data_IF_785753520648
#
_entry.id   IF_785753520648
#
_cell.length_a   1.000
_cell.length_b   1.000
_cell.length_c   1.000
_cell.angle_alpha   90.00
_cell.angle_beta   90.00
_cell.angle_gamma   90.00
#
_symmetry.space_group_name_H-M   'P 1'
#
loop_
_entity.id
_entity.type
_entity.pdbx_description
1 polymer ?
#
# COMPACT_ATOMS: atom_id res chain seq x y z
N UNK A 1 -28.24 4.94 6.00
CA UNK A 1 -27.00 5.37 7.12
C UNK A 1 -26.21 6.14 6.52
N UNK A 2 -25.37 7.04 6.60
CA UNK A 2 -24.78 8.39 5.84
C UNK A 2 -23.63 8.08 5.15
N UNK A 3 -23.66 7.88 4.29
CA UNK A 3 -21.99 6.77 3.29
C UNK A 3 -21.91 8.07 2.53
N UNK A 4 -21.97 9.01 2.38
CA UNK A 4 -21.51 10.35 1.80
C UNK A 4 -21.06 10.99 1.82
N UNK A 5 -19.40 10.75 2.37
CA UNK A 5 -18.98 11.38 2.66
C UNK A 5 -17.05 11.53 2.44
N UNK A 6 -16.96 10.28 1.73
CA UNK A 6 -15.41 9.99 2.05
C UNK A 6 -14.26 10.45 0.70
N UNK A 7 -14.39 11.32 -0.10
CA UNK A 7 -13.79 12.09 -1.08
C UNK A 7 -13.52 13.68 -0.33
N UNK A 8 -14.33 13.77 0.82
CA UNK A 8 -14.34 15.06 1.39
C UNK A 8 -13.75 14.81 3.02
N UNK A 9 -13.80 13.59 3.93
CA UNK A 9 -13.33 12.76 4.88
C UNK A 9 -11.94 13.31 4.51
N UNK A 10 -11.11 12.54 3.81
CA UNK A 10 -9.48 12.76 3.46
C UNK A 10 -8.80 13.88 3.43
N UNK A 11 -9.50 14.80 2.54
CA UNK A 11 -9.50 16.20 2.45
C UNK A 11 -9.39 16.97 4.35
N UNK A 12 -10.77 16.85 4.73
CA UNK A 12 -11.14 17.43 5.87
C UNK A 12 -9.48 16.87 7.29
N UNK A 13 -9.56 15.52 7.43
CA UNK A 13 -8.86 14.92 8.18
C UNK A 13 -7.44 15.40 7.93
N UNK A 14 -6.73 15.64 6.79
CA UNK A 14 -5.72 16.06 6.62
C UNK A 14 -5.88 17.19 7.03
N UNK A 15 -6.48 18.67 6.99
CA UNK A 15 -6.50 19.95 7.27
C UNK A 15 -6.76 20.24 8.71
N UNK A 16 -7.42 19.40 9.31
CA UNK A 16 -8.05 19.17 10.77
C UNK A 16 -6.46 18.47 11.47
N UNK A 17 -5.80 18.04 10.92
CA UNK A 17 -4.59 17.63 11.37
C UNK A 17 -3.20 18.59 11.54
N UNK A 18 -3.13 19.12 10.29
CA UNK A 18 -2.22 20.36 9.81
C UNK A 18 -2.55 21.72 10.91
N UNK A 19 -3.81 21.93 11.29
CA UNK A 19 -4.01 23.10 12.29
C UNK A 19 -3.54 22.88 13.32
N UNK A 20 -3.37 21.64 14.05
CA UNK A 20 -2.66 21.07 15.30
C UNK A 20 -1.40 21.41 15.37
N UNK A 21 -0.41 21.33 14.42
CA UNK A 21 0.87 21.30 14.02
C UNK A 21 1.06 22.07 14.17
N UNK A 22 0.15 23.62 14.07
CA UNK A 22 0.72 24.77 13.85
C UNK A 22 0.79 25.36 15.15
N UNK A 23 -0.06 24.78 16.20
CA UNK A 23 -0.44 25.50 17.32
C UNK A 23 1.00 24.70 18.61
N UNK A 24 2.36 24.14 18.04
CA UNK A 24 3.17 24.01 19.03
C UNK A 24 4.13 25.14 19.09
N UNK A 25 4.75 25.90 19.94
CA UNK A 25 5.47 26.95 19.51
C UNK A 25 6.70 26.21 19.37
N UNK A 26 7.78 27.17 18.91
CA UNK A 26 8.79 26.84 18.36
C UNK A 26 9.77 27.16 20.17
N UNK A 27 10.50 25.83 20.27
CA UNK A 27 11.56 26.16 21.54
C UNK A 27 12.99 27.08 21.97
N UNK A 28 12.67 27.96 22.35
CA UNK A 28 13.38 29.32 21.98
C UNK A 28 14.77 28.57 22.57
N UNK A 29 16.34 28.51 21.54
CA UNK A 29 17.71 27.97 21.97
C UNK A 29 17.98 29.72 22.29
N UNK A 30 18.19 29.52 24.32
CA UNK A 30 18.96 30.27 24.61
C UNK A 30 20.18 30.75 24.86
N UNK A 31 20.87 31.77 23.64
CA UNK A 31 22.14 32.26 23.93
C UNK A 31 22.85 32.67 25.05
N UNK A 32 23.41 32.17 25.40
CA UNK A 32 24.73 32.82 26.94
C UNK A 32 26.18 32.55 26.55
N UNK A 33 26.74 34.03 26.26
CA UNK A 33 28.21 34.25 26.26
C UNK A 33 28.74 34.74 27.38
N UNK A 34 30.15 34.21 27.67
CA UNK A 34 30.93 34.80 28.45
C UNK A 34 32.22 33.84 28.54
N UNK A 35 33.15 33.92 27.38
CA UNK A 35 34.76 34.85 27.68
C UNK A 35 35.59 34.21 28.96
N UNK A 36 36.73 33.76 27.81
CA UNK A 36 38.11 34.00 28.31
C UNK A 36 38.71 32.83 29.73
N UNK A 37 39.53 32.07 29.21
CA UNK A 37 41.20 32.10 29.75
C UNK A 37 42.11 30.87 28.93
N UNK A 38 42.75 31.55 28.40
CA UNK A 38 43.95 30.83 27.59
C UNK A 38 44.65 28.98 28.23
N UNK A 39 44.40 27.88 27.82
CA UNK A 39 46.01 27.79 27.94
C UNK A 39 46.52 26.57 26.39
N UNK A 40 47.38 26.55 26.50
CA UNK A 40 48.05 25.25 25.22
C UNK A 40 47.77 23.98 24.98
N UNK A 41 47.92 23.34 23.90
CA UNK A 41 48.54 22.03 24.10
C UNK A 41 47.28 21.18 23.01
N UNK A 42 48.20 20.62 21.40
CA UNK A 42 47.44 20.01 20.23
C UNK A 42 46.98 18.48 20.45
N UNK A 43 46.08 18.28 19.93
CA UNK A 43 45.69 17.02 19.07
C UNK A 43 44.80 17.21 17.97
N UNK A 44 45.52 16.89 16.71
CA UNK A 44 44.25 16.71 15.72
C UNK A 44 43.79 14.57 16.25
N UNK A 45 42.47 14.98 15.91
CA UNK A 45 41.52 13.90 15.84
C UNK A 45 40.06 14.87 15.23
N UNK A 46 39.92 14.03 13.94
CA UNK A 46 39.44 13.25 13.36
C UNK A 46 38.13 12.58 13.32
N UNK A 47 37.60 13.58 12.58
CA UNK A 47 36.21 13.59 12.22
C UNK A 47 35.80 12.11 11.26
N UNK A 48 35.31 11.14 12.51
CA UNK A 48 34.56 10.17 11.71
C UNK A 48 33.42 9.58 12.99
N UNK A 49 32.07 9.39 12.49
CA UNK A 49 32.08 8.39 10.92
C UNK A 49 30.26 9.55 10.74
N UNK A 50 30.38 9.85 9.33
CA UNK A 50 29.02 9.65 8.96
C UNK A 50 28.61 8.63 8.31
N UNK A 51 27.21 7.94 8.89
CA UNK A 51 26.97 6.62 8.45
C UNK A 51 27.23 6.61 7.23
N UNK A 52 27.63 5.49 7.03
CA UNK A 52 28.51 4.84 5.62
C UNK A 52 27.26 5.03 4.52
N UNK A 53 26.36 5.28 3.66
CA UNK A 53 25.32 5.23 2.61
C UNK A 53 26.15 4.07 1.21
N UNK A 54 25.50 2.61 2.19
CA UNK A 54 25.90 1.86 0.95
C UNK A 54 25.08 2.10 0.30
N UNK A 55 26.25 2.62 -1.31
CA UNK A 55 25.11 2.93 -2.26
C UNK A 55 24.18 1.79 -3.40
N UNK A 56 23.00 1.29 -2.21
CA UNK A 56 21.80 0.87 -2.51
C UNK A 56 21.51 1.03 -4.19
N UNK A 57 21.34 -0.41 -5.14
CA UNK A 57 20.65 -0.03 -6.14
C UNK A 57 19.08 0.82 -5.78
N UNK A 58 18.79 1.57 -6.24
CA UNK A 58 17.49 2.33 -6.37
C UNK A 58 16.51 1.13 -6.22
N UNK A 59 16.28 0.04 -7.01
CA UNK A 59 14.84 -0.91 -6.90
C UNK A 59 15.49 -1.84 -5.28
N UNK A 60 16.75 -1.96 -4.90
CA UNK A 60 16.43 -2.61 -3.65
C UNK A 60 16.27 -2.03 -2.75
N UNK A 61 16.70 -0.41 -2.82
CA UNK A 61 16.04 0.30 -1.46
C UNK A 61 14.17 0.35 -2.07
N UNK A 62 13.82 0.25 -3.08
CA UNK A 62 12.52 -0.10 -3.31
C UNK A 62 11.84 -0.69 -2.60
N UNK A 63 12.34 -2.11 -2.45
CA UNK A 63 12.01 -3.15 -2.25
C UNK A 63 11.75 -3.33 -0.63
N UNK A 64 13.01 -3.05 0.06
CA UNK A 64 13.12 -2.18 1.56
C UNK A 64 11.92 -1.39 1.74
N UNK A 65 11.75 -0.78 1.67
CA UNK A 65 10.30 0.10 1.84
C UNK A 65 9.08 -0.45 1.44
N UNK A 66 8.66 -1.24 0.61
CA UNK A 66 7.90 -1.40 -0.17
C UNK A 66 6.34 -2.12 1.56
N UNK A 67 6.80 -2.79 2.18
CA UNK A 67 6.60 -3.55 3.45
C UNK A 67 5.03 -3.90 3.21
N UNK A 68 5.05 -4.76 1.78
CA UNK A 68 3.67 -5.01 1.78
C UNK A 68 2.65 -5.79 2.50
N UNK A 69 3.44 -6.82 3.37
CA UNK A 69 2.96 -7.54 4.45
C UNK A 69 2.11 -6.55 5.52
N UNK A 70 2.76 -5.53 5.82
CA UNK A 70 2.33 -4.44 7.02
C UNK A 70 1.25 -3.82 5.68
N UNK A 71 1.12 -3.79 4.84
CA UNK A 71 -0.08 -2.80 4.11
C UNK A 71 -1.22 -4.08 4.13
N UNK A 72 -1.02 -5.42 3.80
CA UNK A 72 -2.15 -6.05 3.87
C UNK A 72 -2.49 -6.65 4.95
N UNK A 73 -1.71 -7.08 5.43
CA UNK A 73 -2.03 -7.47 7.30
C UNK A 73 -2.74 -6.38 8.28
N UNK A 74 -4.20 -5.38 7.72
CA UNK A 74 -4.66 -4.74 8.61
C UNK A 74 -5.65 -5.14 9.82
N UNK A 75 -5.27 -4.06 10.88
CA UNK A 75 -5.68 -4.58 12.11
C UNK A 75 -7.13 -4.93 12.50
N UNK A 76 -8.41 -4.16 11.67
CA UNK A 76 -9.40 -4.03 11.79
C UNK A 76 -9.79 -5.06 10.96
N UNK A 77 -8.84 -6.02 10.26
CA UNK A 77 -9.59 -7.61 9.71
C UNK A 77 -9.00 -8.68 11.02
N UNK A 78 -8.18 -8.26 11.61
CA UNK A 78 -7.48 -9.39 12.06
C UNK A 78 -8.48 -9.67 13.54
N UNK A 79 -8.80 -11.23 13.75
CA UNK A 79 -9.39 -11.91 14.47
C UNK A 79 -8.82 -12.21 15.66
N UNK A 80 -9.04 -12.20 16.91
CA UNK A 80 -8.70 -12.92 18.07
C UNK A 80 -8.76 -13.78 18.58
N UNK A 81 -7.99 -15.09 18.70
CA UNK A 81 -8.39 -16.25 19.82
C UNK A 81 -9.25 -15.52 20.70
N UNK A 82 -9.82 -16.25 21.51
CA UNK A 82 -11.42 -15.86 22.51
C UNK A 82 -10.63 -16.46 24.15
N UNK A 83 -9.00 -16.11 23.59
CA UNK A 83 -8.70 -17.30 24.95
C UNK A 83 -7.81 -15.77 26.14
N UNK A 84 -7.71 -15.03 26.03
CA UNK A 84 -6.65 -14.16 27.23
C UNK A 84 -7.52 -12.88 26.81
N UNK A 85 -7.95 -12.69 28.30
CA UNK A 85 -8.53 -11.80 29.11
C UNK A 85 -7.94 -10.24 28.16
N UNK A 86 -8.27 -9.45 26.98
CA UNK A 86 -7.84 -7.94 27.09
C UNK A 86 -8.79 -7.18 26.38
N UNK A 87 -9.11 -6.04 26.96
CA UNK A 87 -9.77 -4.80 26.23
C UNK A 87 -11.03 -5.29 25.67
N UNK A 88 -12.32 -4.59 25.74
CA UNK A 88 -13.75 -4.25 24.99
C UNK A 88 -13.19 -4.22 23.62
N UNK A 89 -12.92 -5.32 22.92
CA UNK A 89 -12.54 -5.12 20.97
C UNK A 89 -13.86 -4.11 20.42
N UNK A 90 -13.23 -3.05 20.53
CA UNK A 90 -14.32 -2.42 19.51
C UNK A 90 -15.35 -3.38 18.53
N UNK A 91 -16.70 -2.99 18.94
CA UNK A 91 -17.43 -3.89 17.66
C UNK A 91 -16.48 -4.14 16.28
N UNK A 92 -16.79 -4.97 15.47
CA UNK A 92 -16.83 -5.36 13.96
C UNK A 92 -16.65 -4.32 13.19
N UNK A 93 -17.90 -3.22 13.28
CA UNK A 93 -18.80 -2.45 12.69
C UNK A 93 -17.70 -1.27 12.78
N UNK A 94 -16.68 -1.20 13.74
CA UNK A 94 -15.60 -0.14 14.16
C UNK A 94 -14.70 -0.13 13.79
N UNK A 95 -14.11 -1.61 13.93
CA UNK A 95 -13.07 -1.86 13.59
C UNK A 95 -12.83 -1.90 11.82
N UNK A 96 -14.21 -2.56 11.02
CA UNK A 96 -13.90 -2.32 9.43
C UNK A 96 -13.91 -0.90 8.90
N UNK A 97 -14.57 0.29 9.91
CA UNK A 97 -14.76 2.11 9.51
C UNK A 97 -12.99 2.02 9.61
N UNK A 98 -12.32 1.56 10.42
CA UNK A 98 -10.98 2.41 10.58
C UNK A 98 -9.85 1.59 9.93
N UNK A 99 -10.45 0.31 9.03
CA UNK A 99 -9.41 0.06 7.67
C UNK A 99 -8.91 1.05 7.37
N UNK A 100 -10.03 2.36 6.59
CA UNK A 100 -9.19 3.33 5.61
C UNK A 100 -8.52 4.36 5.83
N UNK A 101 -8.33 4.32 7.24
CA UNK A 101 -7.29 5.36 7.88
C UNK A 101 -6.04 4.24 8.30
N UNK A 102 -6.41 3.12 8.25
CA UNK A 102 -4.91 2.35 8.16
C UNK A 102 -4.50 2.00 6.81
N UNK A 103 -5.10 1.84 5.67
CA UNK A 103 -4.75 1.77 4.34
C UNK A 103 -4.00 3.14 4.19
N UNK A 104 -4.72 4.24 4.46
CA UNK A 104 -4.05 5.49 4.27
C UNK A 104 -2.89 6.27 5.22
N UNK A 105 -2.53 5.51 6.37
CA UNK A 105 -1.66 5.61 7.06
C UNK A 105 -0.31 5.34 6.34
N UNK A 106 -0.59 3.87 6.04
CA UNK A 106 0.86 2.81 5.36
C UNK A 106 1.38 3.34 4.40
N UNK A 107 0.22 3.87 3.25
CA UNK A 107 0.13 4.20 1.77
C UNK A 107 1.34 5.85 1.61
N UNK A 108 0.74 6.82 2.91
CA UNK A 108 1.55 8.07 2.81
C UNK A 108 2.59 7.66 3.56
N UNK A 109 3.13 6.83 4.67
CA UNK A 109 4.03 6.56 5.12
C UNK A 109 5.35 6.06 3.84
N UNK A 110 4.96 4.13 3.32
CA UNK A 110 5.34 4.52 2.27
C UNK A 110 5.61 5.61 1.08
N UNK A 111 4.78 6.78 0.89
CA UNK A 111 5.24 7.85 -0.07
C UNK A 111 6.32 8.73 0.93
N UNK A 112 6.46 8.48 1.66
CA UNK A 112 7.48 9.33 2.62
C UNK A 112 8.80 9.02 2.92
N UNK A 113 8.74 7.15 2.46
CA UNK A 113 9.70 6.37 2.40
C UNK A 113 10.73 6.34 1.22
N UNK A 114 9.91 7.03 -0.10
CA UNK A 114 10.41 7.19 -1.08
C UNK A 114 11.76 8.30 -1.54
N UNK A 115 12.79 7.49 -2.52
CA UNK A 115 13.87 8.29 -2.14
C UNK A 115 13.97 10.16 -3.08
N UNK A 116 12.91 9.42 -3.46
CA UNK A 116 12.74 11.29 -3.92
C UNK A 116 11.83 12.54 -3.46
N UNK A 117 11.37 11.58 -2.27
CA UNK A 117 10.08 12.95 -0.91
C UNK A 117 10.58 13.53 -1.36
N UNK A 118 10.89 14.25 -0.66
CA UNK A 118 11.84 15.61 -0.62
C UNK A 118 12.20 17.08 -1.58
N UNK A 119 12.17 15.97 -3.03
CA UNK A 119 12.11 17.36 -3.95
C UNK A 119 10.76 17.73 -4.51
N UNK A 120 9.50 17.31 -4.28
CA UNK A 120 8.46 17.88 -4.56
C UNK A 120 7.44 18.30 -3.44
N UNK A 121 6.92 19.50 -3.18
CA UNK A 121 5.60 19.50 -2.02
C UNK A 121 4.65 18.91 -1.46
N UNK A 122 4.67 18.71 -0.06
CA UNK A 122 3.75 17.47 0.37
C UNK A 122 2.09 17.26 -0.34
N UNK A 123 1.50 18.83 -0.38
CA UNK A 123 0.69 18.53 -1.30
C UNK A 123 0.77 18.10 -2.49
N UNK A 124 1.87 18.16 -3.61
CA UNK A 124 1.85 17.39 -5.12
C UNK A 124 1.77 15.63 -4.36
N UNK A 125 2.35 15.35 -3.13
CA UNK A 125 2.37 13.57 -3.08
C UNK A 125 1.13 13.58 -2.12
N UNK A 126 0.33 14.58 -1.86
CA UNK A 126 -1.08 14.38 -1.30
C UNK A 126 -1.83 13.89 -2.25
N UNK A 127 -2.35 15.02 -3.86
CA UNK A 127 -2.63 15.04 -4.77
C UNK A 127 -2.76 13.78 -5.15
N UNK A 128 -1.45 13.25 -5.06
CA UNK A 128 -0.85 11.72 -6.23
C UNK A 128 -1.82 10.71 -5.59
N UNK A 129 -1.54 10.78 -4.26
CA UNK A 129 -2.28 9.64 -3.71
C UNK A 129 -3.60 9.29 -3.29
N UNK A 130 -4.33 11.17 -3.33
CA UNK A 130 -5.79 10.72 -3.50
C UNK A 130 -6.36 10.18 -4.66
N UNK A 131 -5.21 10.71 -5.90
CA UNK A 131 -5.66 9.87 -7.29
C UNK A 131 -5.52 8.84 -6.98
N UNK A 132 -4.82 8.05 -6.64
CA UNK A 132 -3.71 6.78 -6.87
C UNK A 132 -3.49 5.11 -5.92
N UNK A 133 -4.91 5.87 -4.98
CA UNK A 133 -4.69 4.79 -3.81
C UNK A 133 -5.37 3.71 -4.25
N UNK A 134 -6.34 3.78 -4.78
CA UNK A 134 -7.28 2.45 -5.30
C UNK A 134 -6.39 1.67 -6.26
N UNK A 135 -5.70 2.26 -7.06
CA UNK A 135 -4.84 1.44 -8.07
C UNK A 135 -3.98 1.02 -7.33
N UNK A 136 -2.76 2.00 -5.77
CA UNK A 136 -2.05 0.84 -5.47
C UNK A 136 -2.37 0.12 -4.60
N UNK A 137 -4.08 0.36 -3.84
CA UNK A 137 -4.20 -1.38 -3.19
C UNK A 137 -4.68 -2.49 -4.00
N UNK A 138 -4.93 -2.39 -5.12
CA UNK A 138 -5.22 -3.47 -5.88
C UNK A 138 -3.81 -4.07 -6.91
N UNK A 139 -3.30 -3.24 -7.08
CA UNK A 139 -1.50 -3.75 -7.45
C UNK A 139 -1.11 -4.59 -6.10
N UNK A 140 -0.93 -3.62 -4.82
CA UNK A 140 -0.25 -4.93 -4.00
C UNK A 140 -1.20 -5.75 -3.78
N UNK A 141 -2.63 -5.75 -3.93
CA UNK A 141 -3.13 -7.58 -3.28
C UNK A 141 -3.08 -8.41 -4.60
N UNK A 142 -2.79 -7.71 -5.50
CA UNK A 142 -2.75 -8.74 -7.31
C UNK A 142 -1.07 -9.01 -6.52
N UNK A 143 -0.08 -8.81 -6.45
CA UNK A 143 1.63 -9.17 -6.10
C UNK A 143 1.32 -10.15 -5.27
N UNK A 144 0.64 -9.31 -3.69
CA UNK A 144 0.99 -10.49 -2.96
C UNK A 144 -0.14 -11.85 -2.81
N UNK A 145 -1.33 -11.89 -3.50
CA UNK A 145 -1.36 -13.23 -3.84
C UNK A 145 -0.62 -14.07 -5.03
N UNK A 146 -0.11 -13.29 -5.97
CA UNK A 146 0.74 -14.19 -6.63
C UNK A 146 1.98 -14.93 -6.09
N UNK A 147 2.29 -13.58 -5.61
CA UNK A 147 3.90 -14.36 -4.47
C UNK A 147 3.36 -15.15 -3.74
N UNK A 148 2.56 -15.24 -2.77
CA UNK A 148 2.15 -16.47 -1.91
C UNK A 148 1.68 -17.42 -2.55
N UNK A 149 0.93 -17.22 -3.52
CA UNK A 149 0.57 -19.11 -4.26
C UNK A 149 1.80 -19.30 -4.72
N UNK A 150 2.82 -18.68 -5.38
CA UNK A 150 3.83 -18.95 -5.71
C UNK A 150 4.71 -19.92 -4.53
N UNK A 151 4.91 -19.63 -3.38
CA UNK A 151 5.30 -20.36 -2.37
C UNK A 151 4.75 -21.39 -1.96
N UNK A 152 3.59 -21.57 -2.24
CA UNK A 152 2.42 -22.48 -1.46
C UNK A 152 2.77 -23.77 -2.43
N UNK A 153 3.12 -23.27 -4.35
CA UNK A 153 3.19 -24.27 -5.07
C UNK A 153 4.48 -25.04 -5.14
N UNK A 154 5.52 -24.43 -4.57
CA UNK A 154 6.87 -25.12 -4.35
C UNK A 154 7.11 -25.88 -3.05
N UNK A 155 6.02 -25.94 -1.38
CA UNK A 155 5.83 -26.55 -0.92
C UNK A 155 5.25 -27.48 -0.91
N UNK A 156 3.47 -27.91 -1.13
CA UNK A 156 2.91 -28.60 -1.75
C UNK A 156 2.92 -29.52 -2.96
N UNK A 157 4.04 -30.17 -3.50
CA UNK A 157 4.18 -31.13 -4.40
C UNK A 157 3.27 -32.47 -3.71
N UNK A 158 2.53 -33.27 -2.86
CA UNK A 158 1.96 -33.63 -1.79
C UNK A 158 1.09 -33.71 -1.31
N UNK A 159 -0.13 -33.63 -2.18
CA UNK A 159 -1.53 -33.85 -1.34
C UNK A 159 -2.86 -33.89 -3.10
N UNK A 160 -2.90 -34.98 -3.09
CA UNK A 160 -4.07 -35.59 -3.74
C UNK A 160 -5.47 -35.73 -3.24
N UNK A 161 -5.89 -34.26 -2.29
CA UNK A 161 -7.85 -34.65 -2.39
C UNK A 161 -8.27 -33.23 -2.10
N UNK A 162 -9.13 -33.33 -3.28
CA UNK A 162 -9.98 -32.39 -3.37
C UNK A 162 -11.11 -31.89 -1.82
N UNK A 163 -10.16 -30.53 -1.53
CA UNK A 163 -10.70 -30.00 -0.30
C UNK A 163 -11.71 -28.81 -0.77
N UNK A 164 -13.40 -29.44 -0.65
CA UNK A 164 -13.80 -28.55 -1.01
C UNK A 164 -13.65 -27.03 -0.14
N UNK A 165 -13.52 -26.94 0.51
CA UNK A 165 -13.24 -25.99 1.51
C UNK A 165 -11.59 -25.16 1.76
N UNK A 166 -11.21 -25.31 0.42
CA UNK A 166 -9.87 -24.24 0.21
C UNK A 166 -10.15 -23.11 0.84
N UNK A 167 -9.50 -22.20 1.94
CA UNK A 167 -9.65 -21.02 2.06
C UNK A 167 -8.71 -20.41 1.64
N UNK A 168 -8.23 -20.32 0.53
CA UNK A 168 -7.63 -19.87 -0.64
C UNK A 168 -8.10 -18.93 -1.44
N UNK A 169 -7.78 -18.24 -2.30
CA UNK A 169 -8.30 -17.24 -3.11
C UNK A 169 -8.18 -18.03 -4.70
N UNK A 170 -9.38 -17.77 -5.60
CA UNK A 170 -9.49 -18.40 -6.54
C UNK A 170 -8.73 -17.39 -7.76
N UNK A 171 -8.20 -17.43 -9.22
CA UNK A 171 -7.58 -17.02 -9.56
C UNK A 171 -8.32 -17.18 -11.05
N UNK A 172 -9.70 -18.20 -10.82
CA UNK A 172 -10.53 -18.19 -12.15
C UNK A 172 -11.85 -18.03 -11.52
N UNK A 173 -12.20 -18.79 -10.57
CA UNK A 173 -14.13 -18.37 -9.79
C UNK A 173 -13.88 -17.19 -8.89
N UNK A 174 -14.50 -16.26 -9.67
CA UNK A 174 -15.37 -15.28 -8.66
C UNK A 174 -16.60 -15.74 -7.88
N UNK A 175 -17.53 -16.56 -8.31
CA UNK A 175 -18.33 -17.23 -6.93
C UNK A 175 -17.61 -17.50 -5.92
N UNK A 176 -16.47 -18.76 -6.60
CA UNK A 176 -15.55 -19.19 -4.83
C UNK A 176 -15.03 -18.34 -4.00
N UNK A 177 -14.52 -17.00 -4.84
CA UNK A 177 -14.26 -15.62 -3.87
C UNK A 177 -15.75 -15.32 -3.23
N UNK A 178 -16.20 -14.75 -3.79
CA UNK A 178 -17.29 -14.31 -2.89
C UNK A 178 -17.48 -15.30 -1.86
N UNK A 179 -17.97 -16.71 -2.15
CA UNK A 179 -18.24 -17.41 -0.83
C UNK A 179 -17.02 -17.50 0.00
N UNK A 180 -15.89 -17.48 -0.45
CA UNK A 180 -14.62 -16.77 0.68
C UNK A 180 -14.93 -15.87 1.25
N UNK A 181 -14.99 -14.75 0.69
CA UNK A 181 -15.46 -13.37 1.50
C UNK A 181 -16.37 -13.37 2.54
N UNK A 182 -17.42 -13.84 1.94
CA UNK A 182 -18.74 -14.51 2.88
C UNK A 182 -18.02 -15.08 4.40
N UNK A 183 -17.24 -16.28 3.98
CA UNK A 183 -16.72 -16.82 5.54
C UNK A 183 -16.22 -15.62 5.72
N UNK A 184 -15.12 -14.91 5.30
CA UNK A 184 -14.26 -14.20 6.10
C UNK A 184 -14.88 -13.41 6.78
N UNK A 185 -15.81 -12.17 6.32
CA UNK A 185 -16.29 -11.86 6.09
C UNK A 185 -17.42 -12.07 7.55
N UNK A 186 -18.04 -13.09 7.65
CA UNK A 186 -18.76 -13.59 9.04
C UNK A 186 -18.01 -13.62 9.97
N UNK A 187 -16.66 -14.36 10.05
CA UNK A 187 -15.72 -14.45 10.75
C UNK A 187 -15.41 -13.21 11.35
N UNK A 188 -15.47 -12.36 10.71
CA UNK A 188 -14.75 -10.53 11.04
C UNK A 188 -15.74 -10.07 12.01
N UNK A 189 -16.95 -10.48 11.89
CA UNK A 189 -17.70 -9.87 11.87
C UNK A 189 -18.72 -10.59 13.98
N UNK A 190 -17.86 -11.67 13.67
CA UNK A 190 -18.62 -12.77 14.75
C UNK A 190 -19.95 -12.52 14.25
N UNK A 191 -20.30 -12.80 13.58
CA UNK A 191 -22.36 -13.21 13.01
C UNK A 191 -22.15 -13.69 11.07
N UNK A 192 -22.83 -15.04 11.28
CA UNK A 192 -23.37 -15.29 9.77
C UNK A 192 -23.66 -13.97 9.20
N UNK A 193 -23.43 -13.57 7.96
CA UNK A 193 -23.52 -12.80 7.05
C UNK A 193 -24.16 -13.60 5.98
N UNK A 194 -25.69 -13.51 5.19
CA UNK A 194 -26.08 -14.07 3.95
C UNK A 194 -25.38 -13.49 2.54
N UNK A 195 -24.92 -14.64 2.19
CA UNK A 195 -24.43 -14.90 0.93
C UNK A 195 -25.22 -13.68 0.16
N UNK A 196 -26.81 -13.32 -0.20
CA UNK A 196 -27.02 -12.59 -1.01
C UNK A 196 -26.88 -11.23 -0.69
N UNK A 197 -26.92 -10.84 0.56
CA UNK A 197 -25.97 -9.40 0.96
C UNK A 197 -24.52 -8.74 0.62
N UNK A 198 -23.92 -10.25 0.49
CA UNK A 198 -22.05 -9.55 -0.01
C UNK A 198 -22.43 -9.81 -1.53
N UNK A 199 -22.87 -10.74 -2.28
CA UNK A 199 -22.91 -10.76 -3.92
C UNK A 199 -23.50 -9.37 -4.30
N UNK A 200 -24.72 -8.57 -3.44
CA UNK A 200 -25.31 -7.57 -3.75
C UNK A 200 -24.23 -6.01 -3.71
N UNK A 201 -23.64 -6.26 -2.63
CA UNK A 201 -22.33 -5.27 -2.14
C UNK A 201 -21.04 -5.19 -2.62
N UNK A 202 -20.43 -6.74 -2.68
CA UNK A 202 -19.01 -6.95 -3.00
C UNK A 202 -19.15 -7.61 -4.53
N UNK A 203 -19.55 -8.37 -5.06
CA UNK A 203 -20.37 -8.69 -6.31
C UNK A 203 -19.44 -8.38 -7.29
N UNK A 204 -19.42 -7.16 -7.88
CA UNK A 204 -18.89 -6.07 -9.13
C UNK A 204 -17.43 -6.16 -8.51
N UNK A 205 -17.24 -5.76 -7.46
CA UNK A 205 -15.65 -5.47 -6.93
C UNK A 205 -14.65 -6.94 -7.30
N UNK A 206 -15.49 -8.37 -6.55
CA UNK A 206 -15.05 -9.08 -6.57
C UNK A 206 -15.20 -9.62 -8.39
N UNK A 207 -15.84 -9.89 -8.81
CA UNK A 207 -15.58 -10.06 -10.34
C UNK A 207 -14.82 -9.41 -11.03
N UNK A 208 -14.41 -8.22 -11.17
CA UNK A 208 -13.34 -7.12 -11.17
C UNK A 208 -11.93 -7.49 -11.06
N UNK A 209 -12.13 -7.72 -9.43
CA UNK A 209 -10.72 -8.31 -8.83
C UNK A 209 -10.14 -9.36 -9.19
N UNK A 210 -11.01 -10.50 -9.72
CA UNK A 210 -10.72 -11.94 -9.92
C UNK A 210 -10.17 -11.90 -11.24
N UNK A 211 -10.89 -11.36 -12.29
CA UNK A 211 -10.07 -11.00 -13.48
C UNK A 211 -9.24 -10.19 -13.57
N UNK A 212 -8.83 -9.36 -12.65
CA UNK A 212 -7.64 -8.58 -12.38
C UNK A 212 -6.33 -9.37 -12.14
N UNK A 213 -6.45 -10.26 -10.76
CA UNK A 213 -5.99 -11.44 -10.38
C UNK A 213 -5.15 -12.54 -11.35
N UNK A 214 -6.23 -12.97 -12.33
CA UNK A 214 -6.01 -13.84 -13.21
C UNK A 214 -5.09 -13.04 -14.41
N UNK A 215 -5.38 -12.04 -14.41
CA UNK A 215 -4.08 -11.16 -15.65
C UNK A 215 -3.13 -11.22 -15.17
N UNK A 216 -2.93 -10.87 -13.97
CA UNK A 216 -2.09 -10.11 -13.30
C UNK A 216 -0.69 -11.47 -12.47
N UNK A 217 -1.28 -12.57 -12.32
CA UNK A 217 -0.84 -13.84 -12.32
C UNK A 217 0.03 -14.42 -13.86
N UNK A 218 -0.55 -14.06 -14.81
CA UNK A 218 0.16 -14.64 -16.31
C UNK A 218 1.11 -13.92 -16.76
N UNK A 219 1.42 -12.52 -15.87
CA UNK A 219 2.74 -11.69 -16.24
C UNK A 219 3.71 -11.85 -15.96
N UNK A 220 3.84 -12.91 -15.10
CA UNK A 220 5.18 -12.99 -13.95
C UNK A 220 5.53 -12.16 -13.60
N UNK A 221 5.38 -11.01 -12.70
CA UNK A 221 6.11 -9.94 -12.20
C UNK A 221 6.60 -10.25 -11.07
N UNK A 222 8.28 -9.81 -11.38
CA UNK A 222 8.66 -10.02 -10.08
C UNK A 222 9.08 -8.84 -9.07
N UNK A 223 9.06 -9.18 -8.08
CA UNK A 223 9.83 -8.06 -6.43
C UNK A 223 10.00 -6.75 -7.74
N UNK A 224 11.36 -6.92 -8.22
CA UNK A 224 11.83 -5.62 -8.74
C UNK A 224 11.11 -4.81 -9.61
N UNK A 225 10.19 -5.66 -10.41
CA UNK A 225 9.59 -5.25 -11.29
C UNK A 225 8.08 -4.38 -10.75
N UNK A 226 7.46 -5.13 -9.89
CA UNK A 226 6.31 -4.58 -9.14
C UNK A 226 6.48 -3.39 -8.30
N UNK A 227 7.70 -3.48 -7.38
CA UNK A 227 8.05 -2.07 -6.71
C UNK A 227 8.41 -0.90 -7.62
N UNK A 228 8.50 -1.02 -8.69
CA UNK A 228 8.83 -0.02 -10.20
C UNK A 228 7.71 0.29 -10.40
N UNK A 229 6.69 -0.76 -10.70
CA UNK A 229 5.34 -0.42 -11.28
C UNK A 229 4.55 0.44 -9.80
N UNK A 230 4.31 0.18 -8.88
CA UNK A 230 4.17 0.89 -7.86
C UNK A 230 4.04 1.95 -7.35
N UNK A 231 5.42 2.49 -7.56
CA UNK A 231 6.12 3.61 -7.79
C UNK A 231 5.66 4.24 -8.77
N UNK A 232 5.13 3.83 -10.43
CA UNK A 232 5.21 4.70 -11.29
C UNK A 232 3.53 4.66 -11.70
N UNK A 233 3.14 3.85 -10.66
CA UNK A 233 1.52 4.02 -10.71
C UNK A 233 1.18 5.42 -9.81
N UNK A 234 1.69 5.24 -8.48
CA UNK A 234 2.23 6.57 -7.52
C UNK A 234 2.28 8.45 -8.87
N UNK A 235 3.29 8.31 -9.02
CA UNK A 235 3.53 9.38 -9.82
C UNK A 235 2.80 9.69 -11.77
N UNK A 236 2.24 8.44 -11.82
CA UNK A 236 1.33 8.65 -13.25
C UNK A 236 0.38 10.03 -12.78
N UNK A 237 0.77 11.37 -12.92
CA UNK A 237 -0.37 12.59 -12.88
C UNK A 237 -1.36 12.73 -14.11
N UNK A 238 -2.48 12.80 -13.87
CA UNK A 238 -3.42 13.22 -14.96
C UNK A 238 -3.55 14.62 -15.11
N UNK A 239 -3.20 15.05 -16.28
CA UNK A 239 -3.17 16.46 -16.91
C UNK A 239 -4.42 17.03 -16.83
N UNK A 240 -5.56 16.14 -16.31
CA UNK A 240 -6.94 16.81 -16.35
C UNK A 240 -7.20 17.12 -14.72
N UNK A 241 -6.61 17.00 -14.05
CA UNK A 241 -6.61 17.29 -12.50
C UNK A 241 -6.59 18.21 -11.83
N UNK A 242 -8.14 18.88 -11.56
CA UNK A 242 -8.52 20.15 -10.86
C UNK A 242 -7.30 20.41 -9.75
N UNK A 243 -6.15 20.61 -9.68
CA UNK A 243 -5.21 21.39 -8.74
C UNK A 243 -5.65 22.91 -8.53
N UNK A 244 -6.07 22.93 -7.70
CA UNK A 244 -6.69 24.63 -7.33
C UNK A 244 -5.95 25.30 -6.38
N UNK A 245 -4.97 24.96 -6.17
CA UNK A 245 -3.92 25.53 -5.11
C UNK A 245 -2.80 26.56 -5.62
N UNK A 246 -2.29 26.37 -6.23
CA UNK A 246 -1.41 27.07 -6.78
C UNK A 246 -1.20 27.93 -8.54
N UNK A 247 -0.56 28.64 -8.68
CA UNK A 247 -0.29 29.53 -9.76
C UNK A 247 0.25 28.16 -10.70
N UNK A 248 -0.27 29.03 -11.87
CA UNK A 248 -0.05 28.29 -13.20
C UNK A 248 1.30 27.74 -13.70
N UNK A 249 2.19 28.58 -13.54
CA UNK A 249 3.65 28.46 -13.35
C UNK A 249 3.84 27.47 -12.08
N UNK A 250 4.25 27.68 -11.10
CA UNK A 250 4.17 26.43 -9.89
C UNK A 250 3.74 25.03 -10.60
N UNK A 251 2.33 24.91 -10.88
CA UNK A 251 1.73 23.92 -11.66
C UNK A 251 2.67 23.52 -12.13
N UNK A 252 2.78 23.70 -13.72
CA UNK A 252 3.72 23.27 -14.21
C UNK A 252 4.92 22.63 -14.13
N UNK A 253 5.99 23.93 -13.11
CA UNK A 253 6.97 22.65 -12.72
C UNK A 253 6.72 21.68 -11.92
N UNK A 254 5.71 21.50 -10.91
CA UNK A 254 5.57 20.54 -10.08
C UNK A 254 5.43 19.13 -10.89
N UNK A 255 4.97 19.38 -12.00
CA UNK A 255 4.48 18.24 -13.52
C UNK A 255 5.70 17.97 -13.79
N UNK A 256 6.54 18.87 -14.41
CA UNK A 256 8.06 18.63 -14.99
C UNK A 256 8.64 17.78 -14.19
N UNK A 257 9.21 17.95 -13.16
CA UNK A 257 9.88 17.18 -12.10
C UNK A 257 8.68 15.90 -11.58
N UNK A 258 7.67 15.58 -11.05
CA UNK A 258 6.95 14.79 -11.20
C UNK A 258 7.14 13.59 -12.54
N UNK A 259 7.14 13.80 -14.01
CA UNK A 259 7.80 13.18 -14.93
C UNK A 259 9.21 13.05 -14.99
N UNK A 260 9.92 13.44 -14.46
CA UNK A 260 11.09 13.45 -14.49
C UNK A 260 11.33 12.29 -13.73
N UNK A 261 10.91 11.97 -12.49
CA UNK A 261 10.43 11.18 -11.08
C UNK A 261 9.93 9.77 -11.91
N UNK A 262 9.21 10.32 -12.19
CA UNK A 262 8.47 8.74 -12.89
C UNK A 262 9.32 8.06 -13.82
N UNK A 263 9.78 9.31 -15.09
CA UNK A 263 10.87 8.09 -16.17
C UNK A 263 12.11 7.89 -15.33
N UNK A 264 12.60 8.02 -13.92
CA UNK A 264 13.59 7.35 -13.14
C UNK A 264 13.23 5.74 -13.10
N UNK A 265 11.84 5.49 -13.02
CA UNK A 265 11.25 4.77 -12.25
C UNK A 265 11.18 3.98 -13.53
N UNK A 266 10.32 4.04 -14.50
CA UNK A 266 10.54 3.75 -15.94
C UNK A 266 11.40 3.32 -16.60
N UNK A 267 12.72 3.86 -16.39
CA UNK A 267 13.75 3.47 -16.93
C UNK A 267 14.66 2.31 -16.20
N UNK A 268 14.60 2.54 -14.98
CA UNK A 268 14.69 1.20 -13.95
C UNK A 268 14.06 -0.16 -13.98
N UNK A 269 12.64 -0.10 -14.48
CA UNK A 269 11.84 -0.95 -14.67
C UNK A 269 12.32 -1.36 -16.50
N UNK A 270 12.75 -0.83 -16.67
CA UNK A 270 12.65 -1.48 -18.29
C UNK A 270 14.31 -1.79 -18.50
N UNK A 271 15.47 -1.26 -17.40
CA UNK A 271 16.49 -1.98 -17.61
C UNK A 271 16.77 -3.37 -16.96
N UNK A 272 15.62 -3.95 -15.78
CA UNK A 272 15.55 -4.99 -15.15
C UNK A 272 14.35 -5.77 -16.21
N UNK A 273 13.68 -5.39 -16.64
CA UNK A 273 12.56 -6.28 -17.50
C UNK A 273 13.64 -7.28 -19.08
N UNK A 274 14.77 -5.86 -19.53
CA UNK A 274 15.64 -6.56 -20.65
C UNK A 274 16.50 -7.25 -19.81
N UNK A 275 16.94 -7.10 -18.74
CA UNK A 275 18.21 -8.28 -17.92
C UNK A 275 17.65 -9.39 -17.49
N UNK A 276 16.11 -9.42 -17.70
CA UNK A 276 15.19 -10.48 -17.08
C UNK A 276 14.44 -11.42 -18.13
N UNK A 277 14.68 -12.12 -19.36
CA UNK A 277 14.05 -12.63 -20.21
C UNK A 277 13.10 -13.61 -19.92
N UNK A 278 13.07 -14.04 -19.01
CA UNK A 278 11.58 -14.94 -18.06
C UNK A 278 11.04 -14.29 -16.90
N UNK A 279 11.23 -12.71 -17.33
CA UNK A 279 10.04 -11.89 -16.74
C UNK A 279 9.16 -11.23 -17.39
N UNK A 280 8.43 -10.68 -16.93
CA UNK A 280 7.18 -10.00 -17.63
C UNK A 280 7.81 -9.19 -18.78
N UNK A 281 6.82 -9.06 -19.55
CA UNK A 281 7.22 -8.31 -20.93
C UNK A 281 6.26 -6.48 -20.31
N UNK A 282 6.95 -5.58 -21.01
CA UNK A 282 6.20 -4.19 -20.93
C UNK A 282 5.29 -4.48 -21.69
N UNK A 283 5.27 -4.92 -22.85
CA UNK A 283 3.45 -4.95 -23.56
C UNK A 283 2.29 -5.73 -22.65
N UNK A 284 2.71 -6.74 -21.88
CA UNK A 284 1.67 -7.26 -20.99
C UNK A 284 1.20 -6.32 -19.51
N UNK A 285 2.73 -5.38 -19.31
CA UNK A 285 2.01 -4.40 -18.34
C UNK A 285 1.22 -3.31 -18.65
N UNK A 286 1.37 -3.25 -20.00
CA UNK A 286 0.96 -1.75 -21.08
C UNK A 286 -0.67 -1.76 -21.02
N UNK A 287 -1.12 -3.28 -21.41
CA UNK A 287 -2.26 -3.64 -21.65
C UNK A 287 -2.89 -4.41 -20.09
N UNK A 288 -2.57 -4.37 -19.20
CA UNK A 288 -2.68 -4.73 -18.05
C UNK A 288 -2.96 -3.48 -16.86
N UNK A 289 -2.79 -2.53 -17.53
CA UNK A 289 -3.01 -0.69 -16.62
C UNK A 289 -3.65 -0.65 -16.96
N UNK A 290 -4.74 -0.65 -17.92
CA UNK A 290 -6.57 -0.49 -18.06
C UNK A 290 -7.13 -0.91 -17.40
N UNK A 291 -6.90 -2.38 -17.22
CA UNK A 291 -7.68 -3.30 -16.50
C UNK A 291 -7.55 -2.91 -15.23
N UNK A 292 -6.13 -2.65 -14.78
CA UNK A 292 -6.20 -1.87 -12.98
C UNK A 292 -7.17 -0.92 -12.84
N UNK A 293 -6.89 0.22 -13.86
CA UNK A 293 -7.64 0.98 -13.94
C UNK A 293 -9.29 1.16 -13.95
N UNK A 294 -9.97 -0.06 -14.78
CA UNK A 294 -11.39 -0.09 -14.75
C UNK A 294 -11.39 -0.77 -13.41
N UNK A 295 -11.05 -1.59 -12.48
CA UNK A 295 -11.09 -2.31 -11.51
C UNK A 295 -10.81 -1.05 -10.35
N UNK A 296 -9.96 -0.46 -10.34
CA UNK A 296 -9.98 1.11 -9.27
C UNK A 296 -10.89 1.89 -9.24
N UNK A 297 -11.64 2.04 -10.64
CA UNK A 297 -13.33 3.16 -10.29
C UNK A 297 -14.40 1.69 -10.12
N UNK A 298 -14.18 0.73 -10.06
CA UNK A 298 -15.52 0.07 -9.72
C UNK A 298 -14.76 0.13 -7.37
N UNK A 299 -13.73 0.73 -7.37
CA UNK A 299 -13.19 0.32 -5.84
C UNK A 299 -14.08 1.75 -5.32
N UNK A 300 -12.83 2.62 -5.93
CA UNK A 300 -13.47 3.83 -5.58
C UNK A 300 -14.98 4.45 -5.30
N UNK A 301 -15.89 3.55 -5.73
CA UNK A 301 -17.44 4.03 -5.24
C UNK A 301 -17.75 2.49 -4.33
N UNK A 302 -16.98 1.69 -4.02
CA UNK A 302 -17.42 0.43 -3.17
C UNK A 302 -17.17 1.23 -1.93
N UNK A 303 -17.67 0.71 -0.95
CA UNK A 303 -18.02 0.76 0.11
C UNK A 303 -16.91 -0.08 1.35
N UNK A 304 -16.28 -1.47 0.61
CA UNK A 304 -16.22 -2.25 1.22
C UNK A 304 -14.42 -2.35 0.26
N UNK A 305 -13.82 -1.38 0.67
CA UNK A 305 -12.70 -1.05 -0.18
C UNK A 305 -11.62 -2.00 0.38
N UNK A 306 -11.69 -2.50 1.95
CA UNK A 306 -10.93 -3.30 2.21
C UNK A 306 -11.05 -5.26 1.87
N UNK A 307 -12.11 -5.58 0.90
CA UNK A 307 -12.28 -6.41 0.16
C UNK A 307 -10.87 -7.16 -0.41
N UNK A 308 -10.19 -6.79 -1.57
CA UNK A 308 -9.32 -6.88 -1.92
C UNK A 308 -8.25 -7.77 -1.11
N UNK A 309 -7.61 -7.19 0.05
CA UNK A 309 -7.02 -7.53 1.32
C UNK A 309 -8.02 -8.61 2.16
N UNK A 310 -9.04 -8.36 1.95
CA UNK A 310 -9.31 -9.79 2.95
C UNK A 310 -9.86 -11.19 2.22
N UNK A 311 -9.81 -10.90 0.79
CA UNK A 311 -9.72 -11.84 -0.17
C UNK A 311 -8.12 -12.44 -0.27
N UNK A 312 -7.66 -11.85 -0.41
CA UNK A 312 -6.10 -12.14 -0.49
C UNK A 312 -5.70 -12.56 0.72
N UNK A 313 -5.81 -12.36 1.96
CA UNK A 313 -5.30 -12.41 3.52
C UNK A 313 -5.98 -13.75 4.32
N UNK A 314 -6.22 -14.51 4.80
CA UNK A 314 -7.11 -15.02 5.98
C UNK A 314 -7.11 -14.19 7.46
N UNK A 315 -8.11 -13.64 7.85
CA UNK A 315 -7.95 -12.80 9.08
C UNK A 315 -7.83 -13.30 10.46
N UNK A 316 -7.36 -15.50 10.17
CA UNK A 316 -7.48 -15.67 11.33
C UNK A 316 -6.34 -16.40 11.77
N UNK A 317 -4.89 -15.58 11.10
CA UNK A 317 -3.72 -16.12 11.35
C UNK A 317 -3.14 -16.32 12.78
N UNK A 318 -2.80 -17.15 12.99
CA UNK A 318 -2.65 -17.54 14.47
C UNK A 318 -1.55 -17.04 15.23
N UNK A 319 -1.88 -16.59 16.49
CA UNK A 319 -0.90 -16.34 17.45
C UNK A 319 0.34 -17.41 17.04
N UNK A 320 1.62 -17.56 16.73
CA UNK A 320 2.49 -18.40 16.43
C UNK A 320 3.77 -17.61 15.52
N UNK A 321 3.34 -17.14 14.81
CA UNK A 321 4.35 -17.00 13.52
C UNK A 321 5.45 -15.77 14.21
N UNK A 322 5.38 -15.11 15.02
CA UNK A 322 5.92 -13.70 15.93
C UNK A 322 6.88 -14.41 16.37
N UNK A 323 7.16 -15.97 16.63
CA UNK A 323 8.50 -17.07 17.07
C UNK A 323 9.11 -16.80 16.65
N UNK A 324 9.35 -17.07 15.41
CA UNK A 324 10.78 -17.19 14.67
C UNK A 324 11.96 -15.87 14.13
N UNK A 325 11.26 -14.38 14.33
CA UNK A 325 11.88 -13.60 14.00
C UNK A 325 12.84 -12.91 15.52
N UNK A 326 12.84 -14.05 16.34
CA UNK A 326 13.78 -13.44 17.44
C UNK A 326 14.89 -14.45 17.81
#
# INVERSE_FOLDING_TARGET
>A
MPGGRNGSTIYNLYKLRYRKARHRPPIADSVSVCENASDIGGRLADYGESPQTKNKNLIQELIEIDQIEKLIDLRGLRIFPLEDSCEELAPACQRLSRIGDEIVEQLVEWTKMLPFYGELPVEVHTHLLTQRWAELVLLSACFYSCSNAAHISDETAVSTTVDEGSDEVSFLDSSANIRLLQKRLSAVMGKAIPLEHVIKEAGPLVEKFTTLLYSFSKMRITTEAYVCIKAITLFHYSKNSDWSGTNHLDKSMFLQKVTLIQDQFVKALQIHLIQNEEAARLSDILTWLPMLHSASSVLLHSKMFYVPFLICKNPHRFAGQDKQLS
#
